data_IF_967223370760
#
_entry.id   IF_967223370760
#
_cell.length_a   1.000
_cell.length_b   1.000
_cell.length_c   1.000
_cell.angle_alpha   90.00
_cell.angle_beta   90.00
_cell.angle_gamma   90.00
#
_symmetry.space_group_name_H-M   'P 1'
#
loop_
_entity.id
_entity.type
_entity.pdbx_description
1 polymer ?
#
# COMPACT_ATOMS: atom_id res chain seq x y z
N UNK A 1 7.50 19.66 25.55
CA UNK A 1 8.61 18.24 24.43
C UNK A 1 7.14 17.27 25.09
N UNK A 2 7.26 16.17 24.51
CA UNK A 2 6.60 15.09 24.38
C UNK A 2 7.70 14.19 23.89
N UNK A 3 7.85 13.15 24.38
CA UNK A 3 8.16 11.63 24.07
C UNK A 3 6.83 10.48 24.26
N UNK A 4 7.10 9.73 23.31
CA UNK A 4 6.01 8.60 23.85
C UNK A 4 6.61 7.37 23.42
N UNK A 5 6.49 6.21 24.00
CA UNK A 5 6.95 4.75 22.70
C UNK A 5 5.91 4.03 23.19
N UNK A 6 5.00 3.59 21.97
CA UNK A 6 4.31 2.95 22.46
C UNK A 6 4.71 0.93 22.10
N UNK A 7 4.73 -0.08 21.97
CA UNK A 7 4.99 -1.15 21.62
C UNK A 7 3.64 -2.07 22.16
N UNK A 8 3.18 -2.97 20.82
CA UNK A 8 2.22 -3.76 20.24
C UNK A 8 2.54 -5.19 20.08
N UNK A 9 1.87 -6.32 20.56
CA UNK A 9 2.06 -7.79 20.05
C UNK A 9 0.82 -8.50 20.40
N UNK A 10 -0.01 -8.84 18.75
CA UNK A 10 -0.51 -9.36 18.90
C UNK A 10 -0.58 -10.33 18.57
N UNK A 11 -1.56 -11.56 19.04
CA UNK A 11 -1.17 -12.70 18.17
C UNK A 11 -2.63 -13.31 18.00
N UNK A 12 -3.02 -13.86 16.87
CA UNK A 12 -4.12 -14.25 16.28
C UNK A 12 -5.27 -13.59 15.65
N UNK A 13 -5.75 -13.86 14.53
CA UNK A 13 -6.23 -13.14 13.55
C UNK A 13 -7.77 -13.85 13.30
N UNK A 14 -9.00 -13.60 14.35
CA UNK A 14 -9.67 -14.61 14.20
C UNK A 14 -10.60 -14.50 12.47
N UNK A 15 -10.48 -14.36 11.58
CA UNK A 15 -10.75 -14.51 10.41
C UNK A 15 -11.78 -15.12 10.33
N UNK A 16 -13.15 -14.98 9.70
CA UNK A 16 -14.07 -16.27 9.20
C UNK A 16 -13.83 -16.14 7.85
N UNK A 17 -14.18 -17.53 7.35
CA UNK A 17 -14.19 -17.46 6.24
C UNK A 17 -15.58 -16.79 5.64
N UNK A 18 -15.90 -16.24 4.62
CA UNK A 18 -17.80 -15.71 4.35
C UNK A 18 -17.92 -16.35 3.46
N UNK A 19 -17.01 -16.69 2.36
CA UNK A 19 -17.69 -17.12 1.05
C UNK A 19 -17.00 -16.83 -0.26
N UNK A 20 -16.84 -16.37 -0.94
CA UNK A 20 -16.42 -16.41 -2.58
C UNK A 20 -16.96 -14.82 -3.10
N UNK A 21 -15.91 -14.32 -3.86
CA UNK A 21 -15.92 -13.24 -4.21
C UNK A 21 -16.12 -13.97 -5.98
N UNK A 22 -17.02 -13.20 -6.86
CA UNK A 22 -17.02 -13.96 -8.16
C UNK A 22 -15.91 -14.44 -8.66
N UNK A 23 -16.13 -15.74 -9.23
CA UNK A 23 -14.43 -15.66 -9.66
C UNK A 23 -13.65 -17.05 -9.04
N UNK A 24 -14.05 -17.26 -7.75
CA UNK A 24 -13.37 -17.80 -7.09
C UNK A 24 -13.90 -19.04 -6.48
N UNK A 25 -12.76 -20.16 -6.55
CA UNK A 25 -13.19 -22.17 -6.03
C UNK A 25 -13.86 -21.67 -4.64
N UNK A 26 -15.21 -21.60 -4.83
CA UNK A 26 -15.92 -21.54 -3.43
C UNK A 26 -15.40 -23.14 -2.55
N UNK A 27 -15.05 -22.77 -1.13
CA UNK A 27 -14.45 -23.96 0.00
C UNK A 27 -15.98 -24.17 1.07
N UNK A 28 -17.23 -24.82 0.64
CA UNK A 28 -18.30 -24.55 1.51
C UNK A 28 -17.75 -25.02 2.31
N UNK A 29 -16.67 -26.28 2.56
CA UNK A 29 -16.32 -26.72 4.31
C UNK A 29 -16.09 -26.20 5.20
N UNK A 30 -15.30 -24.56 4.85
CA UNK A 30 -14.50 -23.19 5.61
C UNK A 30 -16.09 -22.44 5.96
N UNK A 31 -16.89 -22.23 5.36
CA UNK A 31 -17.89 -21.05 5.29
C UNK A 31 -18.29 -21.11 6.70
N UNK A 32 -17.85 -19.72 7.11
CA UNK A 32 -18.44 -20.04 8.76
C UNK A 32 -17.70 -20.09 9.44
N UNK A 33 -16.19 -20.76 9.04
CA UNK A 33 -15.18 -21.27 10.34
C UNK A 33 -14.30 -19.98 10.33
N UNK A 34 -13.80 -20.61 11.35
CA UNK A 34 -12.41 -19.61 11.76
C UNK A 34 -11.06 -21.09 11.54
N UNK A 35 -10.42 -20.99 10.85
CA UNK A 35 -9.49 -22.26 10.61
C UNK A 35 -7.75 -21.21 10.07
N UNK A 36 -6.82 -21.76 10.54
CA UNK A 36 -5.26 -21.90 10.21
C UNK A 36 -4.24 -22.67 10.47
N UNK A 37 -3.60 -23.03 10.01
CA UNK A 37 -2.47 -23.93 10.23
C UNK A 37 -1.31 -22.98 10.76
N UNK A 38 -1.01 -22.00 10.39
CA UNK A 38 -0.26 -21.27 11.26
C UNK A 38 -0.46 -19.74 12.38
N UNK A 39 0.05 -19.53 13.44
CA UNK A 39 -0.67 -18.36 13.63
C UNK A 39 -0.59 -17.14 13.25
N UNK A 40 -0.79 -16.60 12.75
CA UNK A 40 -1.07 -15.03 12.39
C UNK A 40 -0.40 -13.88 13.74
N UNK A 41 0.14 -13.40 13.51
CA UNK A 41 0.75 -11.87 14.72
C UNK A 41 0.64 -10.59 13.95
N UNK A 42 0.46 -9.85 14.90
CA UNK A 42 1.03 -8.29 14.32
C UNK A 42 1.72 -8.20 15.46
N UNK A 43 3.21 -7.17 15.58
CA UNK A 43 4.09 -6.54 16.34
C UNK A 43 4.21 -5.12 15.76
N UNK A 44 4.15 -3.97 16.92
CA UNK A 44 4.65 -2.72 16.33
C UNK A 44 5.47 -2.19 17.38
N UNK A 45 6.20 -1.84 16.52
CA UNK A 45 6.82 -0.17 18.15
C UNK A 45 6.90 1.08 17.50
N UNK A 46 6.24 1.92 17.96
CA UNK A 46 6.13 3.39 17.74
C UNK A 46 6.57 4.30 18.38
N UNK A 47 7.47 5.23 18.19
CA UNK A 47 8.09 5.91 18.90
C UNK A 47 7.77 7.55 18.49
N UNK A 48 7.06 8.23 18.89
CA UNK A 48 6.98 9.53 18.65
C UNK A 48 7.17 10.63 19.70
N UNK A 49 8.00 11.62 19.00
CA UNK A 49 8.74 12.73 19.37
C UNK A 49 8.17 14.23 19.26
N UNK A 50 8.18 15.33 19.81
CA UNK A 50 6.90 16.49 19.72
C UNK A 50 8.09 17.23 20.28
N UNK A 51 8.08 18.49 20.16
CA UNK A 51 8.83 20.32 20.19
C UNK A 51 7.44 20.62 20.01
N UNK A 52 7.12 21.66 20.75
CA UNK A 52 6.30 22.81 20.75
C UNK A 52 7.32 24.07 21.33
N UNK A 53 7.22 25.02 21.02
CA UNK A 53 7.92 26.39 21.07
C UNK A 53 6.96 27.36 20.69
N UNK A 54 6.14 28.14 21.52
CA UNK A 54 5.27 29.54 21.43
C UNK A 54 6.19 30.51 22.27
N UNK A 55 6.16 31.71 21.37
CA UNK A 55 6.94 32.89 21.85
C UNK A 55 5.57 33.96 21.42
N UNK A 56 5.40 34.78 22.62
CA UNK A 56 4.46 35.52 22.72
C UNK A 56 5.31 37.11 22.59
N UNK A 57 4.96 37.90 21.68
CA UNK A 57 5.16 39.25 21.81
C UNK A 57 3.59 39.89 22.10
N UNK A 58 3.89 41.18 22.27
CA UNK A 58 2.62 42.38 22.39
C UNK A 58 1.66 42.54 21.47
N UNK A 59 1.94 42.46 19.98
CA UNK A 59 1.74 42.11 18.57
C UNK A 59 1.04 40.72 17.67
N UNK A 60 2.04 39.70 18.00
CA UNK A 60 1.66 38.31 17.80
C UNK A 60 2.01 37.19 18.58
N UNK A 61 1.72 36.63 18.29
CA UNK A 61 2.15 34.48 18.01
C UNK A 61 2.53 34.40 17.48
N UNK A 62 4.15 33.56 18.20
CA UNK A 62 4.91 32.81 16.67
C UNK A 62 4.46 31.27 17.51
N UNK A 63 3.87 30.45 16.77
CA UNK A 63 4.39 28.74 17.07
C UNK A 63 5.48 28.20 16.09
N UNK A 64 6.15 27.39 16.82
CA UNK A 64 6.94 26.39 16.19
C UNK A 64 6.48 24.84 16.69
N UNK A 65 6.18 24.11 15.96
CA UNK A 65 5.77 22.50 16.01
C UNK A 65 7.00 21.74 15.09
N UNK A 66 7.76 20.99 15.93
CA UNK A 66 8.58 19.92 14.97
C UNK A 66 8.20 18.63 15.93
N UNK A 67 7.67 17.49 14.82
CA UNK A 67 7.58 16.13 15.18
C UNK A 67 8.44 15.32 14.65
N UNK A 68 8.41 14.20 15.44
CA UNK A 68 9.34 13.43 14.62
C UNK A 68 8.64 11.98 15.00
N UNK A 69 8.33 10.91 14.02
CA UNK A 69 7.88 9.60 14.65
C UNK A 69 8.79 8.79 13.81
N UNK A 70 8.87 7.18 14.80
CA UNK A 70 9.25 5.97 14.28
C UNK A 70 8.27 4.86 13.91
N UNK A 71 7.82 4.52 12.95
CA UNK A 71 7.21 2.92 13.44
C UNK A 71 7.88 1.91 12.33
N UNK A 72 8.08 0.74 13.24
CA UNK A 72 8.38 -0.49 12.99
C UNK A 72 7.17 -1.48 13.19
N UNK A 73 6.93 -1.94 12.37
CA UNK A 73 5.71 -3.10 12.33
C UNK A 73 5.48 -4.22 11.28
N UNK A 74 5.29 -5.48 11.91
CA UNK A 74 5.53 -6.64 11.29
C UNK A 74 4.39 -7.28 11.45
N UNK A 75 3.57 -7.72 10.53
CA UNK A 75 2.53 -8.64 10.08
C UNK A 75 2.53 -9.43 9.37
N UNK A 76 2.25 -11.18 10.09
CA UNK A 76 2.31 -12.33 9.55
C UNK A 76 0.90 -12.83 9.58
N UNK A 77 0.25 -13.49 8.41
CA UNK A 77 -0.72 -14.04 8.14
C UNK A 77 -0.72 -15.17 7.78
N UNK A 78 -0.78 -16.00 8.36
CA UNK A 78 -2.04 -17.23 7.62
C UNK A 78 -2.98 -16.48 6.38
N UNK A 79 -3.21 -16.67 5.28
CA UNK A 79 -4.24 -15.86 4.75
C UNK A 79 -5.25 -16.91 4.24
N UNK A 80 -4.90 -17.74 3.46
CA UNK A 80 -6.10 -18.81 2.99
C UNK A 80 -7.28 -19.23 4.19
N UNK A 81 -7.26 -19.05 5.65
CA UNK A 81 -7.50 -19.20 6.18
C UNK A 81 -7.89 -20.47 6.12
N UNK A 82 -7.30 -21.57 5.94
CA UNK A 82 -8.04 -22.98 6.26
C UNK A 82 -6.93 -23.78 6.94
N UNK A 83 -6.46 -24.98 7.25
CA UNK A 83 -6.19 -25.95 7.79
C UNK A 83 -4.91 -26.67 7.07
N UNK A 84 -5.05 -25.61 5.90
CA UNK A 84 -4.26 -26.36 4.53
C UNK A 84 -2.68 -25.19 4.56
N UNK A 85 -1.93 -26.24 4.15
CA UNK A 85 -0.53 -25.20 4.51
C UNK A 85 -0.25 -24.68 3.19
N UNK A 86 -0.96 -23.81 2.58
CA UNK A 86 -1.62 -23.08 1.41
C UNK A 86 -0.52 -21.77 0.91
N UNK A 87 -0.50 -20.97 1.61
CA UNK A 87 0.51 -19.80 1.69
C UNK A 87 0.83 -18.74 3.26
N UNK A 88 1.37 -17.97 3.09
CA UNK A 88 1.69 -17.35 4.52
C UNK A 88 2.35 -15.77 3.68
N UNK A 89 1.56 -14.76 3.96
CA UNK A 89 1.54 -13.40 3.87
C UNK A 89 2.74 -12.85 5.29
N UNK A 90 4.05 -12.29 4.97
CA UNK A 90 4.27 -11.43 5.84
C UNK A 90 4.61 -9.98 5.08
N UNK A 91 4.17 -9.27 5.65
CA UNK A 91 4.51 -7.64 5.71
C UNK A 91 5.68 -7.06 6.46
N UNK A 92 6.60 -6.35 6.49
CA UNK A 92 6.86 -5.55 7.34
C UNK A 92 7.05 -4.31 6.76
N UNK A 93 7.15 -3.18 7.95
CA UNK A 93 7.21 -1.99 7.60
C UNK A 93 8.39 -1.16 8.62
N UNK A 94 8.42 -0.06 8.18
CA UNK A 94 9.37 0.78 8.82
C UNK A 94 9.78 2.31 7.88
N UNK A 95 9.07 3.23 9.34
CA UNK A 95 8.44 4.55 8.40
C UNK A 95 9.08 5.10 9.46
N UNK A 96 9.74 6.52 8.89
CA UNK A 96 10.50 7.59 9.80
C UNK A 96 9.76 8.84 9.55
N UNK A 97 9.17 10.17 10.00
CA UNK A 97 8.80 10.61 9.80
C UNK A 97 9.37 12.19 10.31
N UNK A 98 9.61 12.80 9.41
CA UNK A 98 9.85 14.54 10.41
C UNK A 98 8.63 15.34 10.15
N UNK A 99 7.77 16.29 10.77
CA UNK A 99 7.35 16.99 10.68
C UNK A 99 7.42 18.66 10.80
N UNK A 100 7.45 19.46 10.58
CA UNK A 100 7.77 20.63 11.07
C UNK A 100 6.25 21.82 10.47
N UNK A 101 5.53 22.77 11.58
CA UNK A 101 4.58 23.21 11.14
C UNK A 101 4.79 25.10 12.10
N UNK A 102 5.11 26.08 11.12
CA UNK A 102 5.77 27.39 11.96
C UNK A 102 4.47 28.35 11.56
N UNK A 103 3.70 28.73 12.71
CA UNK A 103 2.34 30.09 12.63
C UNK A 103 2.73 30.88 13.27
N UNK A 104 2.46 32.06 12.84
CA UNK A 104 2.56 33.37 12.91
C UNK A 104 1.13 34.00 13.19
N UNK A 105 0.61 34.36 14.63
CA UNK A 105 -1.02 34.57 14.92
C UNK A 105 -1.18 35.90 15.34
N UNK A 106 -2.10 36.68 15.12
CA UNK A 106 -2.23 37.78 15.98
C UNK A 106 -3.17 37.88 17.00
N UNK A 107 -2.91 38.39 18.12
CA UNK A 107 -3.80 38.34 19.52
C UNK A 107 -5.29 38.06 19.29
N UNK A 108 -5.74 37.25 20.26
CA UNK A 108 -7.02 37.13 20.19
C UNK A 108 -8.47 38.05 20.21
N UNK A 109 -7.59 38.76 20.92
CA UNK A 109 -8.69 40.11 21.59
C UNK A 109 -8.87 40.95 19.91
N UNK A 110 -8.43 41.21 19.28
CA UNK A 110 -8.67 41.84 18.21
C UNK A 110 -9.81 41.47 17.17
N UNK A 111 -10.23 42.61 16.51
CA UNK A 111 -11.14 42.63 15.48
C UNK A 111 -10.85 41.67 14.15
N UNK A 112 -9.71 42.26 13.82
CA UNK A 112 -9.05 41.35 12.67
C UNK A 112 -7.84 40.50 13.38
N UNK A 113 -8.42 39.15 13.02
CA UNK A 113 -7.64 37.67 13.58
C UNK A 113 -7.03 37.18 12.75
N UNK A 114 -5.76 37.01 12.60
CA UNK A 114 -4.95 36.27 11.54
C UNK A 114 -4.32 35.22 11.97
N UNK A 115 -3.98 34.12 10.69
CA UNK A 115 -2.76 33.04 11.10
C UNK A 115 -2.45 33.12 9.76
N UNK A 116 -0.87 32.83 9.94
CA UNK A 116 -0.05 32.93 8.71
C UNK A 116 0.94 31.93 9.17
N UNK A 117 1.09 30.57 7.99
CA UNK A 117 1.97 29.63 8.31
C UNK A 117 2.71 28.81 7.13
N UNK A 118 3.68 28.22 7.49
CA UNK A 118 4.44 26.94 6.45
C UNK A 118 3.82 26.00 7.13
N UNK A 119 4.02 24.91 6.67
CA UNK A 119 3.99 23.33 7.14
C UNK A 119 4.59 22.45 6.37
N UNK A 120 5.34 21.64 7.08
CA UNK A 120 5.66 20.18 5.79
C UNK A 120 6.03 18.81 6.83
N UNK A 121 6.30 17.96 5.90
CA UNK A 121 6.66 16.49 6.60
C UNK A 121 7.58 16.16 5.33
N UNK A 122 8.26 15.21 5.42
CA UNK A 122 9.17 14.21 4.78
C UNK A 122 8.86 12.99 5.83
N UNK A 123 8.46 11.47 5.10
CA UNK A 123 8.24 10.49 5.52
C UNK A 123 9.41 9.70 4.90
N UNK A 124 10.01 8.62 5.28
CA UNK A 124 10.69 7.63 4.75
C UNK A 124 9.74 6.40 5.29
N UNK A 125 9.65 5.40 4.06
CA UNK A 125 8.49 4.31 4.40
C UNK A 125 9.15 3.14 3.75
N UNK A 126 9.74 2.60 4.04
CA UNK A 126 9.83 1.16 3.56
C UNK A 126 9.08 0.02 3.97
N UNK A 127 8.65 -1.07 2.57
CA UNK A 127 7.70 -1.88 3.15
C UNK A 127 7.98 -2.98 2.13
N UNK A 128 7.97 -4.30 2.70
CA UNK A 128 8.92 -5.40 2.65
C UNK A 128 7.54 -6.30 2.56
N UNK A 129 7.12 -7.38 2.00
CA UNK A 129 6.00 -7.99 1.81
C UNK A 129 5.94 -9.34 0.95
N UNK A 130 7.21 -10.55 1.18
CA UNK A 130 6.88 -11.96 0.62
C UNK A 130 5.42 -12.47 1.12
N UNK A 131 4.84 -13.48 -0.13
CA UNK A 131 4.10 -14.33 -0.04
C UNK A 131 4.62 -15.84 -0.07
N UNK A 132 4.54 -16.22 0.81
CA UNK A 132 4.88 -17.99 0.33
C UNK A 132 4.17 -18.69 0.71
N UNK A 133 4.36 -19.15 -1.19
CA UNK A 133 3.17 -20.20 -1.26
C UNK A 133 4.29 -21.77 -0.57
N UNK A 134 3.39 -22.65 -0.01
CA UNK A 134 4.13 -23.89 0.51
C UNK A 134 3.97 -24.62 -0.05
N UNK A 135 3.97 -25.82 -0.80
CA UNK A 135 4.08 -27.14 -1.20
C UNK A 135 2.97 -27.45 -2.09
N UNK A 136 1.64 -27.48 -0.96
CA UNK A 136 0.30 -27.35 -1.15
C UNK A 136 -0.10 -26.38 -2.05
N UNK A 137 0.36 -25.09 -2.00
CA UNK A 137 0.14 -23.84 -2.38
C UNK A 137 0.50 -23.53 -3.81
N UNK A 138 2.12 -24.20 -4.07
CA UNK A 138 2.64 -24.40 -5.27
C UNK A 138 1.95 -24.98 -6.20
N UNK A 139 1.52 -26.33 -5.47
CA UNK A 139 0.42 -27.61 -6.14
C UNK A 139 -0.92 -26.56 -6.80
N UNK A 140 -1.84 -26.82 -5.66
CA UNK A 140 -3.22 -25.81 -5.94
C UNK A 140 -3.08 -25.09 -6.03
N UNK A 141 -2.54 -23.61 -6.19
CA UNK A 141 -2.40 -22.46 -6.63
C UNK A 141 -2.10 -22.46 -8.16
N UNK A 142 -0.25 -22.41 -7.98
CA UNK A 142 0.12 -22.40 -9.36
C UNK A 142 0.49 -22.97 -10.32
N UNK A 143 0.81 -24.32 -9.98
CA UNK A 143 0.18 -25.73 -10.81
C UNK A 143 -1.00 -25.86 -11.44
N UNK A 144 -2.10 -26.13 -10.52
CA UNK A 144 -3.31 -25.91 -11.17
C UNK A 144 -3.86 -24.88 -11.93
N UNK A 145 -3.86 -23.96 -11.96
CA UNK A 145 -3.66 -22.49 -12.78
C UNK A 145 -3.46 -22.70 -13.91
N UNK A 146 -2.03 -22.68 -13.95
CA UNK A 146 -1.20 -22.96 -15.09
C UNK A 146 -1.88 -24.08 -16.17
N UNK A 147 -2.19 -25.32 -15.41
CA UNK A 147 -2.80 -26.32 -16.23
C UNK A 147 -4.17 -26.04 -16.33
N UNK A 148 -5.11 -25.63 -15.71
CA UNK A 148 -6.40 -25.07 -16.34
C UNK A 148 -6.46 -24.01 -17.20
N UNK A 149 -5.14 -23.23 -17.43
CA UNK A 149 -5.23 -22.59 -18.63
C UNK A 149 -4.81 -23.15 -20.39
N UNK A 150 -4.04 -24.38 -20.02
CA UNK A 150 -3.45 -25.05 -21.04
C UNK A 150 -4.71 -26.22 -21.66
N UNK A 151 -5.39 -26.61 -20.58
CA UNK A 151 -7.04 -27.50 -20.03
C UNK A 151 -7.82 -26.43 -21.41
N UNK A 152 -7.71 -25.26 -21.25
CA UNK A 152 -8.47 -24.39 -22.01
C UNK A 152 -8.03 -24.21 -23.87
N UNK A 153 -6.69 -24.38 -23.97
CA UNK A 153 -6.50 -24.07 -25.02
C UNK A 153 -7.59 -25.82 -26.10
N UNK A 154 -7.45 -25.63 -27.26
CA UNK A 154 -7.39 -26.10 -28.31
C UNK A 154 -6.15 -26.78 -28.81
N UNK A 155 -5.57 -27.87 -29.00
CA UNK A 155 -4.59 -28.35 -29.62
C UNK A 155 -4.05 -29.72 -29.09
N UNK A 156 -2.99 -29.93 -28.44
CA UNK A 156 -1.61 -30.42 -27.80
C UNK A 156 -2.09 -30.97 -26.27
N UNK A 157 -2.44 -31.63 -25.79
CA UNK A 157 -2.18 -31.64 -23.71
C UNK A 157 -1.09 -31.25 -23.51
N UNK A 158 -0.86 -30.41 -23.21
CA UNK A 158 -0.09 -29.39 -22.20
C UNK A 158 -0.06 -29.63 -20.38
N UNK A 159 1.04 -29.71 -20.05
CA UNK A 159 1.04 -29.98 -18.59
C UNK A 159 2.48 -29.74 -17.97
N UNK A 160 2.01 -28.91 -16.98
CA UNK A 160 3.55 -28.13 -16.48
C UNK A 160 3.09 -28.78 -14.69
N UNK A 161 4.32 -29.16 -14.42
CA UNK A 161 4.74 -29.84 -12.90
C UNK A 161 5.48 -29.47 -12.01
N UNK A 162 5.57 -28.55 -10.71
CA UNK A 162 6.13 -27.19 -10.59
C UNK A 162 6.65 -28.87 -9.16
N UNK A 163 7.87 -28.08 -9.49
CA UNK A 163 9.24 -29.04 -8.49
C UNK A 163 9.58 -28.18 -7.27
N UNK A 164 9.00 -26.76 -6.76
CA UNK A 164 9.73 -26.26 -5.63
C UNK A 164 8.68 -26.82 -4.02
N UNK A 165 8.96 -26.70 -3.48
CA UNK A 165 8.45 -27.11 -1.96
C UNK A 165 7.92 -25.87 -1.19
N UNK A 166 8.51 -24.41 -1.62
CA UNK A 166 8.67 -22.99 -1.33
C UNK A 166 8.62 -22.18 -2.95
N UNK A 167 7.79 -21.32 -2.91
CA UNK A 167 7.87 -20.39 -4.17
C UNK A 167 7.38 -19.34 -3.57
N UNK A 168 8.60 -18.36 -2.99
CA UNK A 168 8.59 -16.99 -2.28
C UNK A 168 8.08 -15.76 -3.83
N UNK A 169 7.09 -15.09 -3.79
CA UNK A 169 6.67 -13.97 -4.55
C UNK A 169 6.52 -12.46 -3.36
N UNK A 170 7.51 -12.24 -3.53
CA UNK A 170 7.47 -10.56 -2.98
C UNK A 170 8.32 -9.64 -3.62
N UNK A 171 8.13 -8.40 -2.73
CA UNK A 171 9.10 -7.33 -2.71
C UNK A 171 9.76 -6.35 -1.84
N UNK A 172 10.39 -5.32 -2.09
CA UNK A 172 10.54 -4.31 -0.83
C UNK A 172 10.35 -2.85 -1.73
N UNK A 173 9.79 -2.17 -1.27
CA UNK A 173 9.04 -0.69 -1.59
C UNK A 173 9.54 0.27 -0.88
N UNK A 174 10.79 1.33 -1.38
CA UNK A 174 10.64 2.40 -0.76
C UNK A 174 10.09 3.63 -1.15
N UNK A 175 9.17 4.25 -0.58
CA UNK A 175 8.13 5.04 -0.69
C UNK A 175 8.28 6.53 0.16
N UNK A 176 9.14 7.35 -0.29
CA UNK A 176 8.99 8.52 0.34
C UNK A 176 8.34 9.53 -0.35
N UNK A 177 7.29 10.43 0.64
CA UNK A 177 6.71 11.72 0.82
C UNK A 177 7.33 12.67 1.10
N UNK A 178 7.46 13.56 0.52
CA UNK A 178 7.78 14.81 0.80
C UNK A 178 6.48 15.79 0.51
N UNK A 179 5.83 16.52 1.60
CA UNK A 179 5.10 17.07 1.33
C UNK A 179 5.10 18.93 2.29
N UNK A 180 4.89 19.94 1.15
CA UNK A 180 5.27 21.45 1.93
C UNK A 180 4.15 22.10 1.87
N UNK A 181 3.21 22.82 2.60
CA UNK A 181 2.56 24.53 2.58
C UNK A 181 2.87 25.12 2.89
N UNK A 182 2.24 26.20 2.13
CA UNK A 182 2.14 27.87 3.17
C UNK A 182 0.57 28.25 2.99
N UNK A 183 0.26 28.83 4.10
CA UNK A 183 -1.11 29.07 4.27
C UNK A 183 -1.68 30.63 5.02
N UNK A 184 -2.29 31.11 4.81
CA UNK A 184 -3.04 32.39 5.55
C UNK A 184 -4.60 32.09 5.55
N UNK A 185 -4.92 32.66 7.09
CA UNK A 185 -6.20 32.59 7.22
C UNK A 185 -6.76 34.25 8.12
N UNK A 186 -7.52 34.65 7.41
CA UNK A 186 -8.47 36.27 7.85
C UNK A 186 -9.40 35.55 8.84
N UNK A 187 -9.90 36.13 9.73
CA UNK A 187 -10.72 36.28 10.65
C UNK A 187 -11.05 37.76 11.09
N UNK A 188 -12.25 38.27 10.65
CA UNK A 188 -13.35 39.37 11.23
C UNK A 188 -14.35 39.58 12.02
N UNK A 189 -14.00 39.53 13.08
CA UNK A 189 -14.93 39.72 14.01
C UNK A 189 -15.65 41.10 14.15
N UNK A 190 -17.75 41.33 14.56
CA UNK A 190 -18.20 41.65 14.68
C UNK A 190 -18.28 42.33 12.93
N UNK A 191 -18.39 41.90 12.49
CA UNK A 191 -18.34 42.45 10.59
C UNK A 191 -19.95 42.68 10.46
N UNK A 192 -20.50 43.37 10.41
CA UNK A 192 -21.28 44.13 10.56
C UNK A 192 -22.41 44.93 11.54
N UNK A 193 -22.73 43.52 11.92
CA UNK A 193 -23.11 43.30 12.98
C UNK A 193 -22.82 42.67 14.31
N UNK A 194 -22.66 43.01 16.28
CA UNK A 194 -22.38 42.10 17.15
C UNK A 194 -22.65 40.63 17.16
N UNK A 195 -21.44 39.71 17.04
CA UNK A 195 -21.22 38.49 17.03
C UNK A 195 -21.09 37.90 15.83
N UNK A 196 -21.37 38.60 14.87
CA UNK A 196 -21.29 38.54 13.40
C UNK A 196 -19.23 38.05 13.36
N UNK A 197 -18.95 37.14 12.56
CA UNK A 197 -17.90 36.61 12.22
C UNK A 197 -17.67 35.78 10.81
N UNK A 198 -16.62 36.39 10.15
CA UNK A 198 -16.29 35.77 8.76
C UNK A 198 -14.98 35.61 8.57
N UNK A 199 -14.95 34.13 8.08
CA UNK A 199 -13.11 33.70 7.92
C UNK A 199 -13.28 33.69 6.83
N UNK A 200 -11.79 33.95 6.03
CA UNK A 200 -11.45 33.79 4.61
C UNK A 200 -9.98 33.02 4.57
N UNK A 201 -9.80 31.78 4.23
CA UNK A 201 -8.63 31.02 4.26
C UNK A 201 -8.26 30.56 2.80
N UNK A 202 -7.02 30.57 3.19
CA UNK A 202 -6.29 30.19 1.33
C UNK A 202 -4.79 29.59 1.85
N UNK A 203 -5.32 28.17 1.26
CA UNK A 203 -3.23 27.15 1.59
C UNK A 203 -3.24 26.19 0.19
N UNK A 204 -1.77 26.48 -0.21
CA UNK A 204 -1.34 26.00 -0.96
C UNK A 204 -0.40 24.88 -0.37
N UNK A 205 -0.62 23.62 -1.19
CA UNK A 205 -0.24 22.60 -0.80
C UNK A 205 0.58 21.61 -2.11
N UNK A 206 2.23 21.24 -1.63
CA UNK A 206 2.79 20.62 -2.29
C UNK A 206 3.17 19.92 -2.02
N UNK A 207 3.10 18.34 -3.05
CA UNK A 207 3.11 16.95 -2.82
C UNK A 207 4.08 16.41 -3.84
N UNK A 208 5.28 15.50 -3.37
CA UNK A 208 5.86 14.68 -4.23
C UNK A 208 6.01 13.38 -3.63
N UNK A 209 5.29 12.19 -4.24
CA UNK A 209 5.55 10.83 -3.59
C UNK A 209 6.34 10.12 -4.73
N UNK A 210 7.43 9.17 -4.24
CA UNK A 210 8.29 8.63 -5.27
C UNK A 210 8.15 7.30 -4.67
N UNK A 211 8.26 5.95 -5.54
CA UNK A 211 8.38 4.47 -5.14
C UNK A 211 9.03 4.37 -6.40
N UNK A 212 10.37 3.47 -5.16
CA UNK A 212 11.45 2.13 -5.78
C UNK A 212 10.80 0.98 -5.15
N UNK A 213 10.93 0.41 -6.15
CA UNK A 213 10.46 -0.85 -6.16
C UNK A 213 11.32 -2.09 -6.89
N UNK A 214 11.25 -3.09 -5.56
CA UNK A 214 12.21 -4.36 -6.23
C UNK A 214 11.49 -5.08 -6.16
N UNK A 215 10.92 -6.03 -7.18
CA UNK A 215 9.84 -7.14 -6.63
C UNK A 215 10.62 -8.33 -7.71
N UNK A 216 11.36 -9.64 -6.84
CA UNK A 216 12.00 -10.60 -7.63
C UNK A 216 11.40 -12.04 -6.87
N UNK A 217 10.69 -12.93 -7.78
CA UNK A 217 9.95 -14.51 -7.25
C UNK A 217 11.44 -15.13 -7.23
N UNK A 218 11.30 -15.97 -6.09
CA UNK A 218 12.01 -17.39 -6.06
C UNK A 218 12.32 -17.49 -7.10
N UNK A 219 13.00 -18.87 -7.87
CA UNK A 219 12.87 -18.83 -9.06
C UNK A 219 11.82 -19.90 -9.27
N UNK A 220 10.98 -20.33 -10.11
CA UNK A 220 9.88 -21.50 -9.99
C UNK A 220 10.96 -22.55 -10.74
N UNK A 221 10.77 -23.69 -10.33
CA UNK A 221 11.47 -24.96 -11.35
C UNK A 221 10.35 -25.74 -11.57
N UNK A 222 10.16 -25.91 -12.88
CA UNK A 222 9.29 -26.80 -13.10
C UNK A 222 9.42 -27.86 -14.02
N UNK A 223 8.94 -28.81 -14.91
CA UNK A 223 8.95 -29.64 -15.31
C UNK A 223 7.67 -29.35 -16.86
N UNK A 224 7.96 -29.51 -17.95
CA UNK A 224 7.03 -29.51 -18.69
C UNK A 224 6.72 -30.41 -20.07
N UNK A 225 5.70 -31.24 -20.05
CA UNK A 225 5.56 -32.18 -21.44
C UNK A 225 4.11 -31.58 -22.03
N UNK A 226 4.64 -32.01 -23.26
CA UNK A 226 3.17 -31.63 -24.32
C UNK A 226 3.36 -33.22 -25.17
N UNK A 227 2.00 -33.79 -25.17
CA UNK A 227 1.35 -34.79 -25.76
C UNK A 227 0.48 -34.43 -27.02
N UNK A 228 0.81 -35.13 -28.11
CA UNK A 228 0.65 -34.71 -29.67
C UNK A 228 0.41 -36.02 -30.39
N UNK A 229 -1.16 -36.82 -30.39
CA UNK A 229 -1.10 -38.31 -30.69
C UNK A 229 0.05 -39.23 -30.33
N UNK A 230 0.80 -39.66 -30.62
CA UNK A 230 1.64 -40.60 -30.00
C UNK A 230 3.04 -40.01 -29.57
N UNK A 231 3.21 -38.60 -30.12
CA UNK A 231 4.35 -37.78 -29.42
C UNK A 231 4.13 -37.36 -28.35
N UNK A 232 4.95 -37.50 -27.76
CA UNK A 232 5.28 -37.15 -26.30
C UNK A 232 6.63 -36.14 -26.24
N UNK A 233 6.35 -35.16 -25.42
CA UNK A 233 7.79 -34.36 -25.74
C UNK A 233 7.82 -33.66 -24.48
N UNK A 234 8.81 -33.92 -23.22
CA UNK A 234 8.97 -33.57 -21.92
C UNK A 234 10.51 -32.51 -21.43
N UNK A 235 10.52 -31.66 -21.31
CA UNK A 235 11.47 -31.15 -20.84
C UNK A 235 11.60 -30.82 -19.47
N UNK A 236 12.70 -30.90 -18.63
CA UNK A 236 12.96 -30.59 -16.86
C UNK A 236 13.43 -29.69 -16.28
N UNK A 237 13.14 -29.45 -15.48
CA UNK A 237 14.43 -28.56 -14.47
C UNK A 237 14.60 -26.95 -15.31
N UNK A 238 12.90 -26.76 -15.64
CA UNK A 238 13.08 -25.40 -16.21
C UNK A 238 12.92 -24.30 -15.49
N UNK A 239 13.33 -22.95 -15.34
CA UNK A 239 13.54 -22.11 -14.38
C UNK A 239 12.76 -20.79 -15.27
N UNK A 240 11.65 -20.44 -14.10
CA UNK A 240 11.13 -19.01 -14.43
C UNK A 240 11.12 -18.00 -13.28
N UNK A 241 11.38 -16.74 -13.63
CA UNK A 241 11.79 -15.39 -12.84
C UNK A 241 10.86 -14.71 -12.69
N UNK A 242 10.04 -14.45 -11.65
CA UNK A 242 8.96 -12.78 -12.20
C UNK A 242 10.29 -11.72 -11.60
N UNK A 243 10.65 -10.63 -12.16
CA UNK A 243 11.47 -9.34 -11.78
C UNK A 243 11.02 -8.52 -12.26
N UNK A 244 10.35 -7.36 -11.36
CA UNK A 244 9.98 -5.71 -11.43
C UNK A 244 10.85 -5.13 -10.87
N UNK A 245 11.84 -4.53 -11.83
CA UNK A 245 12.44 -3.34 -10.64
C UNK A 245 12.34 -1.63 -11.18
N UNK A 246 11.71 -0.86 -10.74
CA UNK A 246 11.98 0.07 -11.24
C UNK A 246 11.75 1.42 -10.07
N UNK A 247 11.47 2.50 -10.65
CA UNK A 247 11.17 3.94 -9.96
C UNK A 247 10.02 4.47 -10.76
N UNK A 248 9.33 5.62 -9.55
CA UNK A 248 8.35 6.24 -10.26
C UNK A 248 7.98 7.54 -9.21
N UNK A 249 7.26 8.46 -9.89
CA UNK A 249 7.25 9.92 -9.19
C UNK A 249 6.35 10.52 -9.70
N UNK A 250 5.62 11.04 -8.77
CA UNK A 250 4.40 11.86 -9.13
C UNK A 250 4.29 12.89 -8.13
N UNK A 251 4.16 13.87 -8.32
CA UNK A 251 3.62 15.65 -7.83
C UNK A 251 2.40 15.97 -8.07
N UNK A 252 1.58 16.82 -6.88
CA UNK A 252 0.52 17.14 -6.56
C UNK A 252 0.95 18.79 -6.31
N UNK A 253 0.27 19.62 -6.80
CA UNK A 253 -0.27 20.96 -5.84
C UNK A 253 -1.56 21.22 -5.98
N UNK A 254 -1.70 21.79 -5.25
CA UNK A 254 -2.88 22.03 -4.54
C UNK A 254 -3.55 23.44 -4.19
N UNK A 255 -4.64 24.09 -4.68
CA UNK A 255 -4.88 25.76 -4.09
C UNK A 255 -6.34 25.04 -3.19
N UNK A 256 -6.49 25.68 -1.63
CA UNK A 256 -7.65 24.82 -0.78
C UNK A 256 -8.22 26.30 -0.21
N UNK A 257 -8.84 26.84 -0.82
CA UNK A 257 -9.56 27.91 -0.28
C UNK A 257 -10.81 27.71 0.75
N UNK A 258 -10.63 28.49 1.82
CA UNK A 258 -11.85 28.13 3.15
C UNK A 258 -12.78 29.47 3.40
N UNK A 259 -13.77 29.27 3.47
CA UNK A 259 -14.75 30.52 3.62
C UNK A 259 -15.30 29.94 4.79
N UNK A 260 -16.21 30.57 5.77
CA UNK A 260 -17.09 30.57 7.20
C UNK A 260 -17.56 31.46 7.68
N UNK A 261 -18.59 31.64 7.66
CA UNK A 261 -19.29 32.62 8.88
C UNK A 261 -19.71 32.07 10.33
N UNK A 262 -19.70 32.83 11.56
CA UNK A 262 -20.16 32.61 12.31
C UNK A 262 -20.68 33.53 13.20
N UNK A 263 -21.95 33.30 13.51
CA UNK A 263 -22.92 34.19 14.69
C UNK A 263 -23.15 33.58 15.82
N UNK A 264 -23.06 34.22 16.85
CA UNK A 264 -23.11 34.15 18.19
C UNK A 264 -23.72 35.20 18.73
N UNK A 265 -25.07 34.82 19.47
CA UNK A 265 -25.83 35.70 19.50
C UNK A 265 -26.17 35.94 20.84
N UNK A 266 -24.95 35.00 21.84
CA UNK A 266 -25.40 34.89 23.14
C UNK A 266 -23.95 34.26 23.59
N UNK A 267 -23.50 34.47 24.56
CA UNK A 267 -22.16 33.95 24.75
C UNK A 267 -21.93 32.60 25.27
N UNK A 268 -21.37 31.39 24.07
CA UNK A 268 -21.56 30.36 24.21
C UNK A 268 -22.39 29.56 23.39
N UNK A 269 -23.42 30.37 22.58
CA UNK A 269 -24.85 30.19 21.90
C UNK A 269 -24.27 30.91 20.79
N UNK A 270 -23.69 29.99 19.53
CA UNK A 270 -23.59 30.21 18.23
C UNK A 270 -23.87 29.21 17.18
N UNK A 271 -24.36 29.46 16.11
CA UNK A 271 -24.60 28.90 14.90
C UNK A 271 -23.28 29.47 13.86
N UNK A 272 -22.59 28.54 13.10
CA UNK A 272 -21.81 28.39 11.73
C UNK A 272 -21.55 27.35 10.82
N UNK A 273 -21.45 28.32 9.26
CA UNK A 273 -21.31 27.77 8.28
C UNK A 273 -19.87 28.16 7.95
N UNK A 274 -19.31 26.53 7.14
CA UNK A 274 -18.29 26.60 6.61
C UNK A 274 -18.29 25.97 5.12
N UNK A 275 -17.74 26.55 4.05
CA UNK A 275 -17.55 25.69 3.28
C UNK A 275 -15.47 25.49 2.54
N UNK A 276 -14.86 24.90 2.29
CA UNK A 276 -13.54 24.27 2.20
C UNK A 276 -13.80 23.25 0.91
N UNK A 277 -12.41 23.40 -0.11
CA UNK A 277 -12.08 22.03 -0.48
C UNK A 277 -11.00 22.08 0.22
N UNK A 278 -10.92 20.37 -0.17
CA UNK A 278 -9.64 19.75 0.61
C UNK A 278 -9.56 18.79 -0.68
N UNK A 279 -8.57 18.06 -0.76
CA UNK A 279 -8.19 17.22 -1.30
C UNK A 279 -7.27 15.92 -0.63
N UNK A 280 -7.37 14.85 -1.64
CA UNK A 280 -6.79 13.51 -1.08
C UNK A 280 -5.60 12.93 -2.11
N UNK A 281 -4.09 13.28 -1.89
CA UNK A 281 -3.17 12.91 -2.37
C UNK A 281 -3.35 11.59 -3.19
N UNK A 282 -3.40 11.29 -4.61
CA UNK A 282 -3.12 9.65 -4.57
C UNK A 282 -1.68 9.10 -4.13
N UNK A 283 -1.42 7.84 -4.18
CA UNK A 283 -0.89 6.59 -3.68
C UNK A 283 -0.59 6.14 -4.18
N UNK A 284 0.89 4.91 -4.63
CA UNK A 284 0.92 3.61 -4.94
C UNK A 284 0.56 2.42 -4.35
N UNK A 285 -0.33 1.37 -4.59
CA UNK A 285 -0.66 0.51 -4.41
C UNK A 285 0.26 -0.92 -4.62
N UNK A 286 0.63 -1.33 -3.66
CA UNK A 286 1.81 -2.13 -3.19
C UNK A 286 1.19 -3.40 -3.97
N UNK A 287 -0.19 -3.28 -3.23
CA UNK A 287 -1.01 -5.04 -3.77
C UNK A 287 -0.86 -5.37 -5.25
N UNK A 288 -1.21 -4.23 -6.42
CA UNK A 288 -1.05 -4.57 -7.22
C UNK A 288 0.38 -5.35 -8.29
N UNK A 289 1.53 -5.46 -7.49
CA UNK A 289 2.31 -6.19 -7.72
C UNK A 289 2.31 -7.16 -7.72
N UNK A 290 1.53 -8.35 -6.96
CA UNK A 290 1.00 -9.37 -6.38
C UNK A 290 0.25 -9.98 -7.95
N UNK A 291 -0.59 -9.13 -8.62
CA UNK A 291 -1.15 -9.70 -10.04
C UNK A 291 -0.22 -9.61 -10.84
N UNK A 292 1.05 -8.50 -11.31
CA UNK A 292 1.63 -8.24 -11.76
C UNK A 292 3.01 -9.37 -11.59
N UNK A 293 3.26 -9.82 -11.15
CA UNK A 293 4.37 -10.98 -10.45
C UNK A 293 3.87 -12.20 -10.89
N UNK A 294 2.40 -13.08 -11.07
CA UNK A 294 1.68 -13.69 -11.50
C UNK A 294 1.42 -13.59 -13.08
N UNK A 295 1.71 -12.58 -13.54
CA UNK A 295 1.33 -12.55 -15.14
C UNK A 295 3.16 -12.55 -15.83
N UNK A 296 4.10 -11.75 -15.17
CA UNK A 296 5.49 -11.81 -15.23
C UNK A 296 5.81 -13.43 -15.07
N UNK A 297 5.67 -13.77 -14.26
CA UNK A 297 6.07 -15.38 -14.00
C UNK A 297 5.57 -16.25 -14.91
N UNK A 298 4.11 -16.40 -15.68
CA UNK A 298 3.87 -16.80 -16.79
C UNK A 298 4.56 -16.77 -18.09
N UNK A 299 5.17 -15.07 -18.74
CA UNK A 299 5.57 -15.20 -18.93
C UNK A 299 7.22 -15.26 -19.23
N UNK A 300 7.81 -15.26 -18.20
CA UNK A 300 9.16 -15.62 -17.90
C UNK A 300 8.97 -17.45 -18.04
N UNK A 301 8.11 -18.26 -17.75
CA UNK A 301 7.63 -19.87 -18.31
C UNK A 301 7.90 -19.62 -19.67
N UNK A 302 6.85 -18.88 -20.32
CA UNK A 302 7.02 -18.97 -21.51
C UNK A 302 8.44 -19.02 -22.24
N UNK A 303 9.13 -17.80 -21.78
CA UNK A 303 10.54 -18.27 -22.44
C UNK A 303 11.15 -18.91 -22.10
N UNK A 304 11.40 -19.60 -20.84
CA UNK A 304 12.00 -20.85 -20.84
C UNK A 304 11.67 -22.31 -21.22
N UNK A 305 10.18 -21.98 -21.94
CA UNK A 305 9.81 -23.09 -22.41
C UNK A 305 10.27 -22.78 -24.11
N UNK A 306 10.33 -21.42 -24.74
CA UNK A 306 10.75 -21.68 -26.14
C UNK A 306 11.99 -21.14 -25.95
N UNK A 307 12.76 -20.93 -24.98
CA UNK A 307 14.57 -21.57 -25.38
C UNK A 307 15.15 -22.52 -25.08
N UNK A 308 13.95 -23.73 -24.71
CA UNK A 308 14.66 -24.68 -24.48
C UNK A 308 14.03 -25.54 -26.07
N UNK A 309 15.26 -26.70 -26.38
CA UNK A 309 15.43 -27.31 -27.72
C UNK A 309 14.74 -28.23 -27.55
N UNK A 310 14.19 -28.91 -27.21
CA UNK A 310 12.82 -29.73 -27.37
C UNK A 310 11.49 -28.99 -28.39
N UNK A 311 11.41 -27.68 -27.29
CA UNK A 311 10.23 -26.80 -28.15
C UNK A 311 10.59 -25.74 -29.43
N UNK A 312 12.25 -25.61 -29.86
CA UNK A 312 12.17 -25.07 -30.56
C UNK A 312 11.49 -24.71 -32.00
N UNK A 313 11.23 -25.59 -32.44
CA UNK A 313 10.25 -26.06 -33.58
C UNK A 313 8.85 -24.69 -33.13
N UNK A 314 8.33 -25.00 -31.81
CA UNK A 314 7.28 -24.20 -31.49
C UNK A 314 7.12 -22.44 -30.53
N UNK A 315 8.54 -22.28 -30.76
CA UNK A 315 9.18 -21.22 -30.00
C UNK A 315 8.26 -19.96 -30.59
N UNK A 316 8.02 -19.97 -31.68
CA UNK A 316 7.05 -18.81 -32.05
C UNK A 316 5.90 -19.18 -31.66
N UNK A 317 4.90 -19.55 -31.49
CA UNK A 317 3.95 -19.99 -31.44
C UNK A 317 3.77 -19.88 -29.65
N UNK A 318 4.52 -20.51 -29.01
CA UNK A 318 4.74 -20.03 -27.66
C UNK A 318 4.69 -18.85 -26.64
N UNK A 319 5.75 -17.93 -27.65
CA UNK A 319 6.20 -16.78 -27.43
C UNK A 319 4.80 -15.78 -27.63
N UNK A 320 4.02 -16.38 -28.52
CA UNK A 320 2.59 -15.53 -29.28
C UNK A 320 1.65 -15.57 -28.15
N UNK A 321 1.88 -16.52 -26.81
CA UNK A 321 1.21 -16.92 -25.52
C UNK A 321 1.38 -15.69 -24.49
N UNK A 322 2.34 -14.84 -24.52
CA UNK A 322 2.38 -13.73 -23.72
C UNK A 322 1.54 -12.82 -24.10
N UNK A 323 1.24 -12.13 -22.47
CA UNK A 323 0.32 -11.00 -22.39
C UNK A 323 0.91 -9.64 -22.57
#
# INVERSE_FOLDING_TARGET
MTLSYEYSDQGGYPYKYTGVTEGEETRPEYIGKIANNERSSYRRGLLNSGVNIEYQTRTFILNAVTGYQNLNDRMFLDQDFTEKDIYTLEQKQRANTISEEIVFKSKPEKRWQWATGVSGFYQWLHTSGPVDFRQEGVKTVIESNVNKIFEGLAGPKMRMTANNSILGVGGSFDTPILNGAVFHQSTFNNLFIKGLSATIGLRLDYEKIKMEYNSISNPLNFDFSLAMGPMNITSKGLEAISSFIGKESTDYVQLLPKFALQYEWEKGNSIYATVSKGYRSGGYNIQMFSDLAQGALKNSMLDALAADPNFSLMAERILGMKD
#
